data_IF_521224961399
#
_entry.id   IF_521224961399
#
_cell.length_a   1.000
_cell.length_b   1.000
_cell.length_c   1.000
_cell.angle_alpha   90.00
_cell.angle_beta   90.00
_cell.angle_gamma   90.00
#
_symmetry.space_group_name_H-M   'P 1'
#
loop_
_entity.id
_entity.type
_entity.pdbx_description
1 polymer ?
#
# COMPACT_ATOMS: atom_id res chain seq x y z
N UNK A 1 -10.01 -13.54 0.68
CA UNK A 1 -8.71 -13.54 1.03
C UNK A 1 -7.93 -12.59 0.08
N UNK A 2 -7.61 -10.78 0.63
CA UNK A 2 -6.99 -9.88 0.28
C UNK A 2 -6.02 -10.64 -0.50
N UNK A 3 -5.50 -9.80 -1.96
CA UNK A 3 -4.50 -9.95 -2.46
C UNK A 3 -3.89 -8.99 -3.10
N UNK A 4 -2.62 -8.96 -2.69
CA UNK A 4 -1.48 -7.79 -3.32
C UNK A 4 -0.29 -8.77 -4.66
N UNK A 5 0.28 -7.45 -5.49
CA UNK A 5 1.90 -8.22 -6.30
C UNK A 5 2.33 -7.01 -6.04
N UNK A 6 3.22 -7.60 -5.79
CA UNK A 6 4.21 -5.84 -4.89
C UNK A 6 5.52 -6.28 -6.49
N UNK A 7 5.90 -5.40 -7.15
CA UNK A 7 6.78 -5.53 -8.25
C UNK A 7 8.21 -4.74 -7.93
N UNK A 8 9.21 -5.10 -7.71
CA UNK A 8 10.48 -4.08 -7.67
C UNK A 8 10.59 -3.23 -8.69
N UNK A 9 9.88 -3.12 -9.93
CA UNK A 9 10.51 -2.11 -10.90
C UNK A 9 8.94 -1.28 -11.30
N UNK A 10 9.04 -0.58 -12.39
CA UNK A 10 7.62 0.16 -13.04
C UNK A 10 7.06 -0.77 -13.60
N UNK A 11 5.56 -0.34 -14.51
CA UNK A 11 5.17 -1.08 -15.23
C UNK A 11 4.73 -3.02 -14.75
N UNK A 12 4.61 -3.35 -13.90
CA UNK A 12 4.48 -4.84 -13.32
C UNK A 12 5.88 -5.27 -13.56
N UNK A 13 7.50 -4.73 -14.01
CA UNK A 13 8.72 -5.47 -13.98
C UNK A 13 9.16 -6.02 -13.32
N UNK A 14 10.53 -6.75 -13.67
CA UNK A 14 11.26 -7.06 -12.15
C UNK A 14 11.00 -7.84 -11.62
N UNK A 15 11.88 -8.85 -9.98
CA UNK A 15 11.22 -9.14 -9.20
C UNK A 15 10.28 -9.15 -8.45
N UNK A 16 8.69 -10.07 -8.43
CA UNK A 16 7.47 -9.58 -7.74
C UNK A 16 7.25 -10.71 -6.16
N UNK A 17 6.70 -10.05 -5.60
CA UNK A 17 6.21 -11.33 -4.22
C UNK A 17 4.56 -10.69 -4.13
N UNK A 18 4.15 -11.60 -3.95
CA UNK A 18 2.60 -11.75 -4.06
C UNK A 18 1.93 -11.84 -1.90
N UNK A 19 1.33 -11.33 -1.53
CA UNK A 19 0.95 -11.18 -0.37
C UNK A 19 -0.54 -11.15 -0.16
N UNK A 20 -0.64 -11.80 0.69
CA UNK A 20 -2.28 -12.18 1.17
C UNK A 20 -2.91 -11.97 2.21
N UNK A 21 -2.03 -11.44 2.95
CA UNK A 21 -2.38 -10.98 4.51
C UNK A 21 -1.15 -10.03 5.18
N UNK A 22 -1.27 -9.39 6.57
CA UNK A 22 -0.91 -8.55 6.63
C UNK A 22 0.45 -9.12 7.18
N UNK A 23 1.64 -7.89 6.45
CA UNK A 23 3.16 -8.32 6.93
C UNK A 23 3.68 -6.91 7.62
N UNK A 24 4.20 -7.37 8.75
CA UNK A 24 5.11 -6.16 9.34
C UNK A 24 6.20 -5.88 8.69
N UNK A 25 7.10 -6.53 7.97
CA UNK A 25 8.16 -6.54 7.39
C UNK A 25 8.17 -6.96 5.94
N UNK A 26 8.20 -6.66 4.82
CA UNK A 26 8.37 -6.61 3.32
C UNK A 26 9.69 -6.94 2.99
N UNK A 27 10.69 -6.78 4.02
CA UNK A 27 12.39 -6.21 3.51
C UNK A 27 12.85 -7.96 3.06
N UNK A 28 12.52 -8.89 3.30
CA UNK A 28 12.95 -9.84 3.44
C UNK A 28 12.52 -10.32 2.02
N UNK A 29 11.21 -10.01 1.12
CA UNK A 29 10.90 -10.21 0.05
C UNK A 29 11.45 -9.63 -1.06
N UNK A 30 11.29 -8.32 -0.91
CA UNK A 30 11.98 -7.34 -2.04
C UNK A 30 12.80 -6.36 -1.09
N UNK A 31 13.37 -5.74 -2.32
CA UNK A 31 14.95 -4.92 -2.18
C UNK A 31 14.18 -2.98 -2.03
N UNK A 32 12.68 -3.15 -2.81
CA UNK A 32 12.05 -1.77 -3.15
C UNK A 32 10.80 -2.02 -4.24
N UNK A 33 10.17 -1.39 -4.40
CA UNK A 33 8.75 -1.14 -4.71
C UNK A 33 8.25 -0.34 -5.67
N UNK A 34 8.06 -0.26 -7.10
CA UNK A 34 7.86 0.43 -7.99
C UNK A 34 6.75 0.80 -8.72
N UNK A 35 5.93 -0.50 -8.56
CA UNK A 35 4.83 -1.04 -8.93
C UNK A 35 3.71 -1.78 -8.23
N UNK A 36 2.34 -1.83 -8.52
CA UNK A 36 1.92 -2.50 -7.44
C UNK A 36 0.39 -3.34 -8.10
N UNK A 37 -0.07 -4.47 -8.20
CA UNK A 37 -1.52 -4.72 -8.82
C UNK A 37 -2.12 -5.44 -6.95
N UNK A 38 -3.62 -4.32 -6.94
CA UNK A 38 -4.38 -5.13 -5.83
C UNK A 38 -5.36 -5.78 -6.29
N UNK A 39 -5.71 -7.08 -6.07
CA UNK A 39 -6.67 -7.90 -6.83
C UNK A 39 -7.83 -7.91 -6.23
N UNK A 40 -7.83 -7.50 -4.77
CA UNK A 40 -9.17 -7.60 -3.51
C UNK A 40 -8.98 -6.69 -2.59
N UNK A 41 -9.58 -6.52 -1.40
CA UNK A 41 -9.22 -5.85 -0.63
C UNK A 41 -9.09 -4.17 -0.51
N UNK A 42 -9.15 -3.84 0.85
CA UNK A 42 -8.61 -2.28 0.47
C UNK A 42 -6.63 -2.86 1.39
N UNK A 43 -6.34 -2.07 0.97
CA UNK A 43 -4.68 -2.34 1.69
C UNK A 43 -3.79 -0.63 2.17
N UNK A 44 -3.59 -0.65 2.99
CA UNK A 44 -2.55 0.40 3.70
C UNK A 44 -1.13 -0.08 3.61
N UNK A 45 -0.19 0.40 2.39
CA UNK A 45 1.06 0.61 2.72
C UNK A 45 1.82 1.11 3.68
N UNK A 46 3.08 1.12 4.30
CA UNK A 46 3.75 1.71 5.29
C UNK A 46 5.31 1.89 4.18
N UNK A 47 5.75 3.24 4.61
CA UNK A 47 6.87 3.03 4.25
C UNK A 47 8.38 2.54 5.02
N UNK A 48 8.04 2.59 6.51
CA UNK A 48 8.63 1.72 7.22
C UNK A 48 8.34 0.20 7.57
N UNK A 49 9.11 -0.71 8.16
CA UNK A 49 8.55 -1.94 8.60
C UNK A 49 7.59 -1.56 10.27
N UNK A 50 6.94 -2.38 10.57
CA UNK A 50 6.10 -2.45 11.85
C UNK A 50 4.82 -1.02 11.73
N UNK A 51 4.44 -1.63 10.45
CA UNK A 51 3.35 -0.21 10.07
C UNK A 51 3.85 1.58 10.44
N UNK A 52 4.84 2.04 9.89
CA UNK A 52 5.71 2.69 10.50
C UNK A 52 5.72 3.79 9.17
N UNK A 53 5.93 5.24 9.19
CA UNK A 53 6.28 6.02 8.26
C UNK A 53 5.35 6.21 7.24
N UNK A 54 5.29 7.01 6.40
CA UNK A 54 3.80 7.41 5.32
C UNK A 54 3.58 5.99 5.38
N UNK A 55 1.91 6.37 4.84
CA UNK A 55 0.79 5.60 4.80
C UNK A 55 -0.05 5.58 3.63
N UNK A 56 -0.27 4.71 2.38
CA UNK A 56 -0.98 4.63 1.42
C UNK A 56 -1.96 3.95 1.31
N UNK A 57 -3.30 4.06 1.05
CA UNK A 57 -4.15 3.75 1.09
C UNK A 57 -4.80 3.35 -0.57
N UNK A 58 -5.01 1.76 -0.71
CA UNK A 58 -4.83 1.39 -2.05
C UNK A 58 -6.17 0.90 -2.09
N UNK A 59 -6.86 1.00 -3.44
CA UNK A 59 -8.25 0.15 -3.51
C UNK A 59 -7.49 -0.80 -4.50
N UNK A 60 -8.75 -1.51 -4.96
CA UNK A 60 -8.36 -2.45 -6.16
C UNK A 60 -8.32 -1.82 -7.24
N UNK A 61 -7.23 -2.67 -8.06
CA UNK A 61 -6.18 -1.50 -9.28
C UNK A 61 -4.98 -2.00 -9.78
N UNK A 62 -4.87 -1.41 -10.21
CA UNK A 62 -3.47 -1.71 -10.87
C UNK A 62 -2.69 -0.18 -11.24
N UNK A 63 -0.85 -0.23 -10.28
CA UNK A 63 -0.74 1.08 -9.95
C UNK A 63 1.04 1.05 -10.24
N UNK A 64 1.20 1.54 -12.07
CA UNK A 64 2.29 1.20 -12.04
C UNK A 64 3.54 2.06 -12.33
N UNK A 65 3.47 2.96 -11.18
CA UNK A 65 4.56 3.80 -10.58
C UNK A 65 4.46 4.27 -9.75
N UNK A 66 4.78 4.35 -8.51
CA UNK A 66 4.93 4.51 -7.42
C UNK A 66 4.16 6.13 -7.31
N UNK A 67 3.65 6.95 -8.30
CA UNK A 67 3.35 8.12 -7.84
C UNK A 67 1.85 8.02 -8.50
N UNK A 68 1.38 6.81 -8.98
CA UNK A 68 0.03 6.44 -8.54
C UNK A 68 -0.99 6.08 -7.25
N UNK A 69 0.00 5.63 -6.28
CA UNK A 69 -0.28 5.50 -5.02
C UNK A 69 -0.10 6.88 -4.38
N UNK A 70 0.45 7.85 -4.80
CA UNK A 70 1.13 9.14 -4.01
C UNK A 70 2.44 9.07 -3.32
N UNK A 71 3.57 8.44 -3.27
CA UNK A 71 3.86 7.26 -3.17
C UNK A 71 5.52 8.54 -3.26
N UNK A 72 6.08 9.40 -2.09
CA UNK A 72 7.06 9.90 -2.21
C UNK A 72 8.66 9.41 -2.30
N UNK A 73 8.86 8.28 -2.47
CA UNK A 73 9.93 7.20 -2.71
C UNK A 73 8.98 6.04 -2.95
N UNK A 74 10.39 4.88 -3.57
CA UNK A 74 9.62 3.23 -3.82
C UNK A 74 9.93 2.35 -2.41
N UNK A 75 10.26 3.23 -1.19
CA UNK A 75 10.34 2.43 -0.22
C UNK A 75 9.11 1.94 0.59
N UNK A 76 8.58 0.64 0.39
CA UNK A 76 7.13 -0.27 0.98
C UNK A 76 7.83 -1.04 1.42
N UNK A 77 7.03 -1.08 3.05
CA UNK A 77 8.41 -1.91 4.21
C UNK A 77 7.68 -3.04 5.11
N UNK A 78 6.21 -2.39 5.07
CA UNK A 78 5.03 -3.01 5.72
C UNK A 78 3.57 -2.80 4.73
N UNK A 79 2.54 -4.10 5.01
CA UNK A 79 1.41 -3.78 4.80
C UNK A 79 0.28 -4.66 5.29
N UNK A 80 -0.70 -3.96 5.67
CA UNK A 80 -1.93 -4.16 6.45
C UNK A 80 -3.62 -4.11 5.22
N UNK A 81 -4.13 -5.45 5.42
CA UNK A 81 -5.29 -5.76 4.41
C UNK A 81 -6.64 -5.05 5.34
N UNK A 82 -7.51 -5.13 4.22
CA UNK A 82 -9.21 -4.45 5.47
C UNK A 82 -9.96 -5.22 4.28
N UNK A 83 -10.43 -6.33 4.64
CA UNK A 83 -11.96 -6.66 3.73
C UNK A 83 -12.85 -5.77 3.27
N UNK A 84 -12.73 -5.52 1.77
CA UNK A 84 -13.71 -4.89 1.13
C UNK A 84 -15.09 -5.07 1.41
N UNK A 85 -15.48 -4.99 2.65
CA UNK A 85 -17.15 -5.29 3.57
C UNK A 85 -17.67 -4.10 2.48
N UNK A 86 -18.71 -4.54 1.87
CA UNK A 86 -20.02 -3.73 1.07
C UNK A 86 -20.68 -3.07 2.16
N UNK A 87 -20.11 -2.91 3.13
CA UNK A 87 -21.07 -1.64 3.90
C UNK A 87 -20.48 -0.41 3.76
N UNK A 88 -21.53 0.80 3.41
CA UNK A 88 -21.55 2.01 2.81
C UNK A 88 -19.78 2.69 2.82
N UNK A 89 -19.32 2.72 1.88
CA UNK A 89 -18.08 3.49 1.34
C UNK A 89 -17.87 4.75 2.12
N UNK A 90 -18.81 5.20 3.38
CA UNK A 90 -17.87 6.02 3.87
C UNK A 90 -17.31 5.90 4.88
N UNK A 91 -17.02 4.40 5.78
CA UNK A 91 -16.09 4.79 6.71
C UNK A 91 -14.70 4.72 6.47
N UNK A 92 -13.91 3.83 5.16
CA UNK A 92 -13.05 4.11 4.52
C UNK A 92 -12.83 5.45 4.15
N UNK A 93 -13.39 6.57 3.75
CA UNK A 93 -13.39 7.88 3.92
C UNK A 93 -13.63 8.42 4.59
N UNK A 94 -13.92 7.85 5.76
CA UNK A 94 -14.38 9.23 7.03
C UNK A 94 -12.75 8.75 7.61
N UNK A 95 -12.10 7.85 7.60
CA UNK A 95 -10.61 7.26 7.68
C UNK A 95 -9.46 8.39 7.42
N UNK A 96 -9.84 8.71 5.62
CA UNK A 96 -9.41 9.12 4.65
C UNK A 96 -9.69 10.80 5.16
N UNK A 97 -10.87 11.30 5.92
CA UNK A 97 -10.85 12.86 6.40
C UNK A 97 -10.45 13.45 7.63
N UNK A 98 -10.00 12.05 8.69
CA UNK A 98 -8.76 12.40 9.52
C UNK A 98 -7.56 12.74 8.79
N UNK A 99 -7.07 13.81 8.90
CA UNK A 99 -5.65 14.06 8.63
C UNK A 99 -4.67 13.48 9.42
N UNK A 100 -4.22 12.48 8.81
CA UNK A 100 -2.72 12.09 9.47
C UNK A 100 -2.09 13.12 8.87
N UNK A 101 -1.48 14.09 10.04
CA UNK A 101 -1.30 15.67 10.11
C UNK A 101 -0.04 15.65 9.02
N UNK A 102 -0.52 16.09 8.13
CA UNK A 102 1.23 16.52 7.07
C UNK A 102 1.61 17.24 8.46
N UNK A 103 2.87 16.76 8.75
CA UNK A 103 4.08 17.55 9.67
C UNK A 103 4.13 18.29 8.43
N UNK A 104 3.53 19.74 8.46
CA UNK A 104 4.07 20.83 8.15
C UNK A 104 4.03 21.98 9.09
N UNK A 105 4.65 22.19 9.65
CA UNK A 105 5.01 23.10 10.58
C UNK A 105 5.60 24.18 9.79
N UNK A 106 4.87 25.37 9.55
CA UNK A 106 5.03 26.52 9.87
C UNK A 106 4.36 27.67 11.01
#
# INVERSE_FOLDING_TARGET
MGKIIFYEDRNFQGRHYECSSDCADLSPYFSRCNSMRVMSDWWVMYERPNYMGYQYVLSRGEYPDYQRWMGFNDNIRSCRSYPHLQDNQNDMKAKQEEPIAIYCSE
#
